data_IF_013412011291
#
_entry.id   IF_013412011291
#
_cell.length_a   1.000
_cell.length_b   1.000
_cell.length_c   1.000
_cell.angle_alpha   90.00
_cell.angle_beta   90.00
_cell.angle_gamma   90.00
#
_symmetry.space_group_name_H-M   'P 1'
#
loop_
_entity.id
_entity.type
_entity.pdbx_description
1 polymer ?
#
# COMPACT_ATOMS: atom_id res chain seq x y z
N UNK A 1 -24.88 -16.69 -11.43
CA UNK A 1 -23.99 -15.43 -10.43
C UNK A 1 -22.47 -16.33 -9.85
N UNK A 2 -22.06 -15.15 -10.73
CA UNK A 2 -20.65 -15.08 -10.62
C UNK A 2 -20.29 -14.91 -9.47
N UNK A 3 -19.69 -15.57 -8.50
CA UNK A 3 -18.68 -15.49 -7.39
C UNK A 3 -17.85 -14.48 -7.77
N UNK A 4 -18.06 -13.29 -6.77
CA UNK A 4 -16.81 -12.33 -6.45
C UNK A 4 -15.58 -13.02 -5.80
N UNK A 5 -13.97 -12.52 -6.69
CA UNK A 5 -12.96 -13.04 -6.16
C UNK A 5 -12.49 -12.18 -5.04
N UNK A 6 -13.67 -11.30 -4.52
CA UNK A 6 -13.17 -10.35 -3.65
C UNK A 6 -12.95 -10.95 -2.47
N UNK A 7 -11.64 -10.79 -1.45
CA UNK A 7 -11.67 -11.33 0.01
C UNK A 7 -11.22 -10.04 0.59
N UNK A 8 -11.97 -10.35 2.17
CA UNK A 8 -11.31 -9.20 3.16
C UNK A 8 -10.39 -9.43 3.33
N UNK A 9 -8.75 -9.09 3.65
CA UNK A 9 -7.74 -8.97 4.24
C UNK A 9 -7.91 -9.52 5.60
N UNK A 10 -7.11 -10.43 6.10
CA UNK A 10 -7.72 -11.40 7.04
C UNK A 10 -7.29 -10.48 8.82
N UNK A 11 -6.32 -9.65 8.35
CA UNK A 11 -5.75 -8.66 9.50
C UNK A 11 -5.90 -7.50 9.37
N UNK A 12 -6.21 -6.91 8.16
CA UNK A 12 -6.99 -5.62 7.91
C UNK A 12 -8.32 -5.36 7.15
N UNK A 13 -9.00 -5.16 8.18
CA UNK A 13 -10.61 -5.47 7.51
C UNK A 13 -11.31 -4.34 6.89
N UNK A 14 -10.33 -3.14 6.60
CA UNK A 14 -10.77 -2.15 5.83
C UNK A 14 -9.94 -2.27 4.86
N UNK A 15 -9.30 -3.28 4.16
CA UNK A 15 -8.55 -4.03 2.94
C UNK A 15 -9.43 -5.26 2.02
N UNK A 16 -9.57 -5.06 1.01
CA UNK A 16 -9.89 -5.67 0.18
C UNK A 16 -9.02 -6.42 -1.21
N UNK A 17 -9.15 -7.29 -1.16
CA UNK A 17 -8.34 -7.87 -2.69
C UNK A 17 -8.65 -8.56 -3.26
N UNK A 18 -8.69 -8.54 -5.17
CA UNK A 18 -9.64 -9.58 -5.55
C UNK A 18 -9.22 -9.26 -7.17
N UNK A 19 -9.70 -10.13 -8.12
CA UNK A 19 -9.19 -9.69 -9.48
C UNK A 19 -10.07 -8.14 -9.75
N UNK A 20 -9.57 -7.63 -10.92
CA UNK A 20 -9.60 -5.98 -11.25
C UNK A 20 -10.93 -6.40 -11.94
N UNK A 21 -11.51 -7.36 -12.38
CA UNK A 21 -12.84 -6.80 -12.84
C UNK A 21 -14.38 -7.34 -12.25
N UNK A 22 -13.53 -7.41 -10.41
CA UNK A 22 -14.42 -7.83 -9.64
C UNK A 22 -14.88 -6.21 -9.12
N UNK A 23 -13.94 -5.66 -8.99
CA UNK A 23 -13.81 -3.96 -8.17
C UNK A 23 -14.32 -3.21 -9.67
N UNK A 24 -13.64 -3.29 -10.92
CA UNK A 24 -14.60 -2.67 -11.94
C UNK A 24 -14.95 -3.58 -12.98
N UNK A 25 -16.74 -3.60 -12.97
CA UNK A 25 -17.13 -4.63 -13.81
C UNK A 25 -17.23 -4.00 -15.08
N UNK A 26 -16.60 -2.72 -15.79
CA UNK A 26 -16.37 -2.07 -17.11
C UNK A 26 -15.63 -2.70 -17.95
N UNK A 27 -14.47 -3.04 -17.27
CA UNK A 27 -13.02 -4.00 -17.84
C UNK A 27 -13.95 -4.69 -18.53
N UNK A 28 -14.73 -5.36 -18.12
CA UNK A 28 -15.31 -6.89 -18.54
C UNK A 28 -16.09 -6.71 -19.73
N UNK A 29 -16.48 -5.27 -20.49
CA UNK A 29 -17.30 -4.94 -21.52
C UNK A 29 -16.15 -4.57 -22.61
N UNK A 30 -15.11 -4.43 -22.28
CA UNK A 30 -13.90 -3.65 -23.42
C UNK A 30 -13.54 -5.09 -24.62
N UNK A 31 -13.00 -4.45 -25.23
CA UNK A 31 -12.14 -5.26 -26.80
C UNK A 31 -10.99 -5.59 -25.96
N UNK A 32 -10.68 -7.07 -25.84
CA UNK A 32 -9.06 -7.23 -25.72
C UNK A 32 -8.13 -6.46 -26.09
N UNK A 33 -8.43 -5.85 -26.92
CA UNK A 33 -6.78 -4.97 -27.53
C UNK A 33 -6.95 -3.86 -26.44
N UNK A 34 -8.13 -2.98 -26.05
CA UNK A 34 -8.28 -1.75 -24.91
C UNK A 34 -8.24 -2.36 -23.83
N UNK A 35 -8.10 -3.40 -23.19
CA UNK A 35 -7.67 -3.81 -22.14
C UNK A 35 -6.02 -3.15 -21.56
N UNK A 36 -6.30 -2.20 -20.56
CA UNK A 36 -4.88 -1.91 -19.89
C UNK A 36 -4.62 -3.11 -18.98
N UNK A 37 -5.54 -3.73 -18.76
CA UNK A 37 -5.38 -4.92 -17.21
C UNK A 37 -5.58 -6.11 -17.80
N UNK A 38 -4.58 -6.85 -17.52
CA UNK A 38 -5.33 -8.47 -17.95
C UNK A 38 -6.00 -9.26 -17.28
N UNK A 39 -6.67 -10.37 -17.86
CA UNK A 39 -7.92 -10.90 -17.11
C UNK A 39 -7.47 -11.91 -15.48
N UNK A 40 -6.33 -11.67 -15.35
CA UNK A 40 -5.51 -12.29 -14.63
C UNK A 40 -5.11 -11.70 -13.03
N UNK A 41 -5.29 -10.08 -13.52
CA UNK A 41 -4.73 -8.73 -12.74
C UNK A 41 -5.48 -9.03 -11.56
N UNK A 42 -4.91 -8.73 -10.11
CA UNK A 42 -5.57 -8.91 -8.66
C UNK A 42 -5.26 -6.88 -8.37
N UNK A 43 -5.92 -6.85 -8.20
CA UNK A 43 -6.20 -5.27 -7.50
C UNK A 43 -6.51 -5.29 -5.91
N UNK A 44 -5.89 -4.24 -5.15
CA UNK A 44 -6.76 -3.82 -3.47
C UNK A 44 -7.11 -2.71 -3.74
N UNK A 45 -7.63 -2.49 -2.51
CA UNK A 45 -8.77 -2.01 -2.37
C UNK A 45 -8.41 -1.36 -0.81
N UNK A 46 -8.54 -0.08 -0.38
CA UNK A 46 -7.68 -0.01 1.25
C UNK A 46 -8.92 1.10 1.44
N UNK A 47 -10.17 1.03 2.35
CA UNK A 47 -11.35 2.04 2.92
C UNK A 47 -12.15 2.51 1.83
N UNK A 48 -12.46 1.55 0.84
CA UNK A 48 -13.06 2.22 -0.37
C UNK A 48 -12.56 2.56 -1.51
N UNK A 49 -10.83 3.02 -1.44
CA UNK A 49 -10.18 3.45 -2.51
C UNK A 49 -9.60 2.66 -3.83
N UNK A 50 -10.01 1.96 -4.60
CA UNK A 50 -8.96 1.01 -5.59
C UNK A 50 -8.03 1.50 -5.62
N UNK A 51 -6.31 0.92 -5.51
CA UNK A 51 -5.12 1.27 -5.94
C UNK A 51 -4.73 1.47 -7.09
N UNK A 52 -3.93 1.98 -7.24
CA UNK A 52 -3.37 1.74 -8.89
C UNK A 52 -2.48 1.09 -9.10
N UNK A 53 -2.22 -0.33 -7.86
CA UNK A 53 -1.41 -1.35 -8.17
C UNK A 53 -1.78 -2.29 -9.27
N UNK A 54 -1.47 -2.74 -10.02
CA UNK A 54 -1.80 -3.92 -10.64
C UNK A 54 -0.64 -5.36 -10.28
N UNK A 55 -1.13 -6.62 -9.53
CA UNK A 55 -0.74 -7.43 -9.23
C UNK A 55 -0.68 -8.99 -9.97
N UNK A 56 0.16 -9.38 -10.51
CA UNK A 56 -0.26 -10.60 -11.30
C UNK A 56 -0.79 -11.88 -10.85
N UNK A 57 -0.60 -11.95 -9.01
CA UNK A 57 -1.24 -12.93 -8.40
C UNK A 57 -2.13 -12.20 -6.73
N UNK A 58 -3.28 -12.92 -6.23
CA UNK A 58 -3.52 -13.28 -4.97
C UNK A 58 -2.11 -12.96 -4.05
N UNK A 59 -1.80 -14.05 -4.23
CA UNK A 59 -0.30 -14.00 -3.50
C UNK A 59 0.39 -12.56 -3.15
N UNK A 60 0.67 -11.98 -4.09
CA UNK A 60 1.42 -10.39 -4.46
C UNK A 60 0.86 -9.97 -3.82
N UNK A 61 -0.48 -9.79 -3.90
CA UNK A 61 -1.58 -8.32 -3.43
C UNK A 61 -1.65 -8.36 -2.39
N UNK A 62 -1.42 -9.94 -1.42
CA UNK A 62 -1.62 -9.78 0.43
C UNK A 62 -0.33 -9.55 0.43
N UNK A 63 0.94 -9.97 0.08
CA UNK A 63 1.75 -9.58 0.57
C UNK A 63 2.34 -8.28 0.87
N UNK A 64 1.89 -7.36 -0.39
CA UNK A 64 2.15 -5.58 -0.42
C UNK A 64 1.46 -4.85 0.41
N UNK A 65 0.22 -5.86 1.01
CA UNK A 65 -0.45 -5.21 2.34
C UNK A 65 0.03 -3.69 2.98
N UNK A 66 1.18 -4.83 3.28
CA UNK A 66 1.77 -3.22 4.88
C UNK A 66 2.42 -2.27 4.53
N UNK A 67 3.10 -2.72 3.17
CA UNK A 67 3.67 -1.72 2.28
C UNK A 67 2.77 -0.58 1.68
N UNK A 68 1.93 -1.23 1.39
CA UNK A 68 0.49 0.08 0.43
C UNK A 68 0.10 0.85 1.51
N UNK A 69 -0.15 0.11 2.69
CA UNK A 69 -0.66 1.05 3.85
C UNK A 69 0.22 1.86 4.56
N UNK A 70 1.49 1.45 4.82
CA UNK A 70 2.56 2.34 5.62
C UNK A 70 3.15 2.96 5.10
N UNK A 71 4.04 2.55 3.56
CA UNK A 71 4.77 3.07 2.82
C UNK A 71 4.53 4.48 1.56
N UNK A 72 3.09 3.64 0.83
CA UNK A 72 2.90 4.40 -0.21
C UNK A 72 1.30 5.20 0.17
N UNK A 73 0.89 4.72 1.35
CA UNK A 73 -0.57 5.54 1.54
C UNK A 73 -0.37 6.87 1.92
N UNK A 74 -0.41 7.80 1.28
CA UNK A 74 0.16 9.30 1.81
C UNK A 74 -0.63 9.50 3.03
N UNK A 75 -1.54 9.39 3.00
CA UNK A 75 -2.30 9.98 4.85
C UNK A 75 -2.17 9.27 5.59
N UNK A 76 -0.98 9.59 6.26
CA UNK A 76 -0.55 8.85 8.04
C UNK A 76 -1.93 9.18 8.69
N UNK A 77 -2.74 10.31 8.56
CA UNK A 77 -4.04 10.15 9.79
C UNK A 77 -4.96 9.42 9.76
N UNK A 78 -4.86 8.52 8.20
CA UNK A 78 -5.89 7.44 8.20
C UNK A 78 -5.44 6.29 8.84
N UNK A 79 -4.35 5.77 9.06
CA UNK A 79 -3.84 4.66 10.38
C UNK A 79 -3.96 5.40 11.38
N UNK A 80 -3.60 6.29 11.63
CA UNK A 80 -3.98 6.82 12.84
C UNK A 80 -5.56 6.80 13.28
N UNK A 81 -6.21 7.22 12.47
CA UNK A 81 -7.78 6.86 12.78
C UNK A 81 -8.26 5.14 12.75
N UNK A 82 -7.75 4.10 12.00
CA UNK A 82 -7.65 3.32 11.62
C UNK A 82 -7.07 2.59 13.40
N UNK A 83 -6.22 2.81 13.58
CA UNK A 83 -5.96 2.33 15.42
C UNK A 83 -7.22 3.05 15.94
N UNK A 84 -7.55 4.34 16.37
CA UNK A 84 -8.54 4.87 17.18
C UNK A 84 -9.50 4.38 17.11
N UNK A 85 -10.07 4.09 15.70
CA UNK A 85 -11.50 3.35 15.56
C UNK A 85 -11.27 1.53 16.39
N UNK A 86 -9.53 0.53 16.27
CA UNK A 86 -9.72 -0.54 16.45
C UNK A 86 -9.60 -1.03 18.42
N UNK A 87 -9.00 0.67 18.44
CA UNK A 87 -9.06 0.77 20.44
C UNK A 87 -10.55 0.93 21.12
N UNK A 88 -11.81 1.70 19.81
CA UNK A 88 -12.51 2.14 20.72
C UNK A 88 -13.66 0.20 20.12
N UNK A 89 -13.37 0.06 19.53
CA UNK A 89 -13.93 -1.21 19.15
C UNK A 89 -13.35 -2.43 20.18
N UNK A 90 -12.59 -2.26 20.83
CA UNK A 90 -12.04 -3.26 21.75
C UNK A 90 -10.95 -4.28 21.05
N UNK A 91 -10.54 -4.06 19.80
CA UNK A 91 -9.68 -5.01 19.10
C UNK A 91 -8.49 -4.66 19.03
N UNK A 92 -7.86 -4.98 20.17
CA UNK A 92 -6.61 -4.58 20.71
C UNK A 92 -5.49 -5.34 19.87
N UNK A 93 -5.45 -6.13 18.79
CA UNK A 93 -4.75 -6.76 18.00
C UNK A 93 -4.33 -5.88 16.95
N UNK A 94 -5.68 -5.57 16.31
CA UNK A 94 -5.36 -5.09 15.18
C UNK A 94 -4.61 -3.50 15.75
N UNK A 95 -4.81 -3.03 16.84
CA UNK A 95 -4.41 -1.31 17.36
C UNK A 95 -2.84 -1.60 17.19
N UNK A 96 -2.30 -3.11 17.67
CA UNK A 96 -1.39 -3.10 17.71
C UNK A 96 -0.62 -3.24 16.79
N UNK A 97 -0.92 -3.98 15.72
CA UNK A 97 -0.13 -4.30 14.44
C UNK A 97 -0.17 -3.20 13.84
N UNK A 98 -0.97 -2.24 13.49
CA UNK A 98 -1.22 -0.77 12.66
C UNK A 98 0.03 0.04 13.52
N UNK A 99 0.18 -0.18 14.96
CA UNK A 99 0.56 0.84 15.66
C UNK A 99 2.64 0.58 15.41
N UNK A 100 2.23 -0.76 15.01
CA UNK A 100 3.96 -1.42 14.86
C UNK A 100 4.51 -1.23 13.68
N UNK A 101 3.32 -1.24 12.69
CA UNK A 101 3.61 -1.38 11.24
C UNK A 101 3.65 0.08 11.09
N UNK A 102 2.95 0.95 11.73
CA UNK A 102 3.51 2.80 11.36
C UNK A 102 4.88 3.15 11.84
N UNK A 103 5.04 2.44 13.06
CA UNK A 103 5.97 2.52 13.85
C UNK A 103 7.35 2.24 13.13
N UNK A 104 7.63 0.81 12.48
CA UNK A 104 8.59 0.82 11.66
C UNK A 104 8.78 1.14 10.54
N UNK A 105 7.20 1.52 9.76
CA UNK A 105 7.93 2.85 8.41
C UNK A 105 8.63 3.68 8.46
N UNK A 106 7.41 4.67 9.50
CA UNK A 106 8.52 5.95 10.17
C UNK A 106 10.06 5.99 10.44
N UNK A 107 10.19 4.75 11.10
CA UNK A 107 11.97 4.54 11.59
C UNK A 107 12.20 4.19 9.84
N UNK A 108 11.96 3.74 8.76
CA UNK A 108 12.56 3.45 7.40
C UNK A 108 12.63 4.83 6.74
N UNK A 109 11.53 5.24 6.96
CA UNK A 109 11.74 6.64 5.98
C UNK A 109 12.90 7.88 6.76
N UNK A 110 13.06 7.75 8.27
CA UNK A 110 13.96 8.36 8.72
C UNK A 110 15.13 8.35 8.77
N UNK A 111 15.46 6.78 8.45
CA UNK A 111 16.68 6.34 8.25
C UNK A 111 17.30 6.87 6.89
N UNK A 112 16.41 6.63 6.01
CA UNK A 112 16.37 6.99 4.43
C UNK A 112 17.09 8.56 4.30
N UNK A 113 16.15 9.43 5.12
CA UNK A 113 16.23 10.79 5.21
C UNK A 113 17.59 11.31 5.70
N UNK A 114 17.87 10.80 6.58
CA UNK A 114 19.22 10.76 7.38
C UNK A 114 20.74 10.25 6.00
N UNK A 115 20.53 9.11 5.39
CA UNK A 115 21.24 8.82 4.59
C UNK A 115 21.44 9.21 3.32
N UNK A 116 20.56 10.12 2.54
CA UNK A 116 20.24 11.20 1.95
C UNK A 116 20.88 12.36 2.00
N UNK A 117 20.61 13.03 3.10
CA UNK A 117 21.24 14.11 4.09
C UNK A 117 23.09 13.73 4.07
N UNK A 118 23.21 12.55 4.41
CA UNK A 118 24.89 12.46 4.25
C UNK A 118 25.80 12.44 2.96
N UNK A 119 24.50 11.69 1.96
CA UNK A 119 25.10 12.08 0.49
C UNK A 119 25.34 12.94 0.03
N UNK A 120 24.22 14.39 0.06
CA UNK A 120 24.49 15.35 -0.18
C UNK A 120 25.65 16.43 0.70
N UNK A 121 25.88 15.96 1.30
CA UNK A 121 27.35 16.14 2.40
C UNK A 121 28.22 15.87 1.94
N UNK A 122 28.21 14.83 1.36
CA UNK A 122 29.86 14.18 0.64
C UNK A 122 29.82 14.58 -1.14
N UNK A 123 28.23 14.67 -1.58
CA UNK A 123 28.38 15.30 -2.69
C UNK A 123 29.04 16.83 -3.08
N UNK A 124 28.23 17.43 -1.97
CA UNK A 124 29.14 19.37 -1.56
C UNK A 124 30.54 19.18 -1.57
N UNK A 125 31.00 18.12 -0.80
CA UNK A 125 32.20 18.74 -0.53
C UNK A 125 33.40 17.91 -1.85
N UNK A 126 33.03 16.81 -2.45
CA UNK A 126 33.38 16.61 -3.47
C UNK A 126 33.42 17.48 -4.77
N UNK A 127 32.39 18.28 -5.27
CA UNK A 127 32.16 19.38 -6.03
C UNK A 127 33.21 20.57 -6.15
N UNK A 128 33.38 20.90 -4.49
CA UNK A 128 34.46 21.48 -4.01
C UNK A 128 35.87 21.55 -4.50
N UNK A 129 36.04 20.44 -3.98
CA UNK A 129 37.49 19.47 -4.59
C UNK A 129 37.66 19.47 -6.11
N UNK A 130 36.36 19.39 -6.97
CA UNK A 130 36.99 19.33 -8.86
C UNK A 130 36.56 20.83 -8.93
N UNK A 131 36.43 21.64 -8.14
CA UNK A 131 36.16 23.55 -8.71
C UNK A 131 37.56 24.06 -8.48
N UNK A 132 38.27 23.31 -8.15
CA UNK A 132 39.80 23.61 -7.27
C UNK A 132 40.63 22.87 -8.88
#
# INVERSE_FOLDING_TARGET
MTQSSIEVHPDFPFIRVGLAYDFDTSLAGLPREEHVVDPGDWWMEVAGEVQGLVYGSRDRALADVEKVIFAEWRDNSFVEQQIAAAVDAGNTHLALRLAEGRGRARGRRDAKEEFAAALSEVDHVLKRFRSR
#
